data_IF_111457721532
#
_entry.id   IF_111457721532
#
_cell.length_a   1.000
_cell.length_b   1.000
_cell.length_c   1.000
_cell.angle_alpha   90.00
_cell.angle_beta   90.00
_cell.angle_gamma   90.00
#
_symmetry.space_group_name_H-M   'P 1'
#
loop_
_entity.id
_entity.type
_entity.pdbx_description
1 polymer ?
#
# COMPACT_ATOMS: atom_id res chain seq x y z
N UNK A 1 26.36 -18.14 6.98
CA UNK A 1 24.98 -17.18 7.03
C UNK A 1 24.29 -18.02 7.72
N UNK A 2 23.76 -17.85 9.20
CA UNK A 2 23.09 -18.47 10.28
C UNK A 2 21.25 -18.52 9.18
N UNK A 3 21.05 -19.51 9.14
CA UNK A 3 19.93 -19.69 8.52
C UNK A 3 18.31 -18.81 9.84
N UNK A 4 17.52 -17.54 9.44
CA UNK A 4 17.04 -16.82 10.54
C UNK A 4 16.20 -17.76 10.51
N UNK A 5 15.32 -18.04 11.59
CA UNK A 5 14.48 -18.88 12.68
C UNK A 5 13.30 -17.85 12.84
N UNK A 6 12.19 -18.26 12.51
CA UNK A 6 10.84 -17.30 13.60
C UNK A 6 11.47 -17.37 15.02
N UNK A 7 10.92 -16.30 15.53
CA UNK A 7 11.02 -16.43 16.84
C UNK A 7 9.70 -15.71 17.85
N UNK A 8 9.19 -15.39 18.45
CA UNK A 8 7.81 -14.93 19.06
C UNK A 8 7.74 -13.65 18.82
N UNK A 9 9.22 -12.58 18.95
CA UNK A 9 9.17 -11.21 18.65
C UNK A 9 9.00 -11.12 16.86
N UNK A 10 9.54 -11.55 16.28
CA UNK A 10 9.35 -11.95 14.67
C UNK A 10 7.83 -11.62 14.19
N UNK A 11 7.29 -13.20 14.98
CA UNK A 11 5.78 -13.31 14.84
C UNK A 11 5.19 -12.50 15.28
N UNK A 12 5.15 -11.87 16.30
CA UNK A 12 4.35 -10.37 16.82
C UNK A 12 4.38 -9.61 15.99
N UNK A 13 5.86 -8.95 15.48
CA UNK A 13 6.01 -8.02 14.51
C UNK A 13 5.12 -8.17 13.32
N UNK A 14 5.22 -9.43 12.36
CA UNK A 14 4.68 -9.94 11.63
C UNK A 14 3.00 -9.45 11.60
N UNK A 15 2.48 -9.88 12.73
CA UNK A 15 1.31 -9.57 13.38
C UNK A 15 0.68 -8.54 12.70
N UNK A 16 1.89 -7.59 13.82
CA UNK A 16 1.32 -6.11 13.68
C UNK A 16 0.98 -5.21 12.32
N UNK A 17 2.02 -5.67 11.26
CA UNK A 17 2.26 -5.16 9.91
C UNK A 17 0.93 -5.99 9.51
N UNK A 18 0.59 -7.41 9.59
CA UNK A 18 -0.68 -7.86 9.25
C UNK A 18 -1.92 -6.79 9.32
N UNK A 19 -1.79 -6.43 10.64
CA UNK A 19 -3.04 -5.30 10.73
C UNK A 19 -2.79 -3.87 10.40
N UNK A 20 -1.25 -3.42 10.19
CA UNK A 20 -1.15 -2.11 9.30
C UNK A 20 -1.40 -2.31 7.95
N UNK A 21 -1.56 -3.33 6.92
CA UNK A 21 -1.66 -3.50 6.03
C UNK A 21 -3.53 -3.83 5.91
N UNK A 22 -3.72 -4.34 6.68
CA UNK A 22 -5.58 -3.99 6.57
C UNK A 22 -5.92 -3.09 7.51
N UNK A 23 -5.20 -2.24 7.83
CA UNK A 23 -5.77 -1.00 8.30
C UNK A 23 -5.49 -0.21 6.88
N UNK A 24 -4.49 -0.16 6.27
CA UNK A 24 -4.04 0.81 4.90
C UNK A 24 -5.63 0.23 4.12
N UNK A 25 -5.48 -1.03 3.96
CA UNK A 25 -6.97 -1.17 2.89
C UNK A 25 -8.31 -0.46 3.29
N UNK A 26 -8.86 -0.87 4.69
CA UNK A 26 -9.57 -0.11 5.00
C UNK A 26 -9.58 0.86 4.97
N UNK A 27 -8.61 1.84 5.04
CA UNK A 27 -8.90 3.53 4.85
C UNK A 27 -9.30 3.92 3.88
N UNK A 28 -8.92 3.03 2.24
CA UNK A 28 -9.18 3.18 1.19
C UNK A 28 -10.58 2.79 0.87
N UNK A 29 -11.02 1.67 1.91
CA UNK A 29 -12.79 1.03 1.59
C UNK A 29 -13.27 2.25 2.18
N UNK A 30 -12.88 2.64 3.26
CA UNK A 30 -13.84 3.88 3.91
C UNK A 30 -13.89 5.40 2.77
N UNK A 31 -12.63 5.61 2.05
CA UNK A 31 -12.51 7.09 1.65
C UNK A 31 -13.32 6.85 0.27
N UNK A 32 -12.96 5.05 -0.38
CA UNK A 32 -13.64 5.09 -1.96
C UNK A 32 -15.32 4.86 -1.76
N UNK A 33 -15.54 4.71 -0.75
CA UNK A 33 -17.10 4.54 -0.07
C UNK A 33 -17.70 5.35 -0.29
N UNK A 34 -17.38 6.94 0.68
CA UNK A 34 -18.01 7.89 0.95
C UNK A 34 -17.96 8.42 -0.78
N UNK A 35 -16.57 8.47 -1.40
CA UNK A 35 -16.64 8.91 -2.79
C UNK A 35 -17.10 8.34 -3.61
N UNK A 36 -17.40 7.28 -3.98
CA UNK A 36 -18.86 6.45 -4.30
C UNK A 36 -19.66 7.03 -3.99
N UNK A 37 -20.12 7.60 -3.21
CA UNK A 37 -21.45 7.94 -2.81
C UNK A 37 -21.65 9.90 -3.71
N UNK A 38 -20.43 10.57 -3.51
CA UNK A 38 -20.23 12.09 -4.57
C UNK A 38 -20.96 11.60 -5.31
N UNK A 39 -19.97 10.80 -6.15
CA UNK A 39 -20.04 10.35 -7.61
C UNK A 39 -21.44 9.61 -7.91
N UNK A 40 -22.17 9.53 -7.02
CA UNK A 40 -23.67 8.98 -7.41
C UNK A 40 -24.52 10.23 -8.00
N UNK A 41 -23.96 11.38 -7.19
CA UNK A 41 -24.87 12.46 -7.42
C UNK A 41 -24.20 13.21 -8.77
N UNK A 42 -23.15 12.62 -9.65
CA UNK A 42 -22.37 13.40 -10.99
C UNK A 42 -23.10 12.23 -12.07
N UNK A 43 -24.07 12.86 -12.87
CA UNK A 43 -24.43 11.93 -13.62
C UNK A 43 -23.31 11.72 -15.20
N UNK A 44 -22.39 12.49 -15.02
CA UNK A 44 -21.84 12.00 -15.93
C UNK A 44 -20.40 11.49 -15.84
N UNK A 45 -20.37 10.68 -14.55
CA UNK A 45 -19.31 10.28 -14.01
C UNK A 45 -19.73 8.52 -13.60
N UNK A 46 -20.67 8.43 -14.42
CA UNK A 46 -21.46 7.22 -13.61
C UNK A 46 -20.36 5.65 -14.36
N UNK A 47 -20.18 5.63 -15.00
CA UNK A 47 -19.16 4.56 -15.66
C UNK A 47 -17.76 4.56 -14.24
N UNK A 48 -17.03 5.34 -14.33
CA UNK A 48 -16.24 6.23 -13.60
C UNK A 48 -16.29 5.31 -11.89
N UNK A 49 -17.37 5.30 -11.65
CA UNK A 49 -18.20 5.31 -10.24
C UNK A 49 -18.10 3.84 -10.26
N UNK A 50 -18.71 2.84 -11.44
CA UNK A 50 -18.60 1.40 -11.39
C UNK A 50 -17.01 1.12 -11.44
N UNK A 51 -16.33 1.60 -11.74
CA UNK A 51 -15.16 0.73 -12.09
C UNK A 51 -14.29 0.93 -10.46
N UNK A 52 -14.71 2.26 -9.71
CA UNK A 52 -14.27 2.10 -8.45
C UNK A 52 -14.82 1.37 -7.45
N UNK A 53 -16.42 1.19 -7.53
CA UNK A 53 -16.86 -0.18 -7.03
C UNK A 53 -16.05 -1.35 -7.85
N UNK A 54 -15.70 -1.35 -8.52
CA UNK A 54 -14.78 -2.93 -8.72
C UNK A 54 -13.28 -3.14 -8.01
N UNK A 55 -12.90 -2.16 -7.83
CA UNK A 55 -11.75 -1.78 -6.71
C UNK A 55 -12.23 -1.91 -5.01
N UNK A 56 -13.37 -0.89 -5.20
CA UNK A 56 -13.27 -1.08 -3.41
C UNK A 56 -13.76 -3.02 -3.03
N UNK A 57 -14.56 -3.37 -3.93
CA UNK A 57 -15.35 -4.79 -4.03
C UNK A 57 -13.80 -5.84 -3.65
N UNK A 58 -13.01 -5.32 -4.30
CA UNK A 58 -11.66 -6.72 -4.21
C UNK A 58 -10.62 -5.71 -3.02
N UNK A 59 -10.46 -4.99 -2.74
CA UNK A 59 -10.12 -4.48 -2.28
C UNK A 59 -10.70 -4.99 -0.41
N UNK A 60 -11.84 -4.96 -0.23
CA UNK A 60 -12.97 -5.97 0.70
C UNK A 60 -12.62 -6.93 0.77
N UNK A 61 -12.59 -7.53 -0.57
CA UNK A 61 -11.82 -8.99 -0.16
C UNK A 61 -10.51 -9.37 0.12
N UNK A 62 -9.36 -8.64 0.11
CA UNK A 62 -8.23 -8.89 0.53
C UNK A 62 -7.98 -8.32 2.13
N UNK A 63 -8.89 -7.55 2.44
CA UNK A 63 -8.93 -6.58 3.91
C UNK A 63 -9.71 -7.85 4.73
N UNK A 64 -10.61 -8.59 4.34
CA UNK A 64 -11.02 -9.66 5.22
C UNK A 64 -10.17 -11.08 5.04
N UNK A 65 -9.20 -11.05 4.11
CA UNK A 65 -8.55 -12.33 3.83
C UNK A 65 -7.20 -12.30 4.68
N UNK A 66 -6.72 -10.90 5.15
CA UNK A 66 -5.74 -10.68 5.77
C UNK A 66 -6.46 -10.11 7.33
N UNK A 67 -7.49 -10.22 7.86
CA UNK A 67 -8.08 -10.21 8.97
C UNK A 67 -8.69 -11.46 9.48
N UNK A 68 -9.35 -12.36 8.60
CA UNK A 68 -9.01 -13.89 9.08
C UNK A 68 -7.54 -14.77 9.44
N UNK A 69 -6.58 -13.93 8.61
CA UNK A 69 -5.18 -14.89 8.52
C UNK A 69 -4.74 -14.73 10.25
N UNK A 70 -4.36 -16.06 10.30
CA UNK A 70 -3.61 -16.31 11.84
C UNK A 70 -2.27 -16.64 11.68
N UNK A 71 -1.48 -15.29 12.51
CA UNK A 71 -0.01 -15.66 11.80
C UNK A 71 0.83 -16.26 13.06
N UNK A 72 -0.47 -16.33 14.03
CA UNK A 72 0.61 -17.35 15.22
C UNK A 72 0.65 -18.80 15.12
N UNK A 73 -0.92 -19.14 14.33
CA UNK A 73 -1.03 -20.37 13.81
C UNK A 73 0.25 -20.36 12.50
N UNK A 74 -0.05 -19.88 11.73
CA UNK A 74 0.75 -20.21 10.45
C UNK A 74 1.96 -20.26 10.22
N UNK A 75 2.90 -19.57 11.17
CA UNK A 75 4.38 -19.40 11.46
C UNK A 75 4.67 -20.72 12.44
N UNK A 76 5.60 -21.24 11.89
CA UNK A 76 6.17 -22.03 13.19
C UNK A 76 7.47 -21.84 14.10
N UNK A 77 7.14 -21.61 15.25
CA UNK A 77 8.26 -21.48 16.52
C UNK A 77 9.07 -22.58 16.66
N UNK A 78 9.89 -23.84 15.55
CA UNK A 78 10.40 -24.00 15.98
C UNK A 78 11.79 -24.38 16.46
N UNK A 79 12.33 -23.22 15.65
CA UNK A 79 13.97 -23.10 15.56
C UNK A 79 14.59 -23.79 14.69
N UNK A 80 13.93 -24.79 14.00
CA UNK A 80 14.19 -25.76 12.83
C UNK A 80 13.92 -25.30 11.14
N UNK A 81 13.16 -24.71 11.11
CA UNK A 81 12.37 -24.39 10.23
C UNK A 81 12.67 -22.84 9.47
N UNK A 82 13.59 -22.86 8.15
CA UNK A 82 13.56 -21.33 7.73
C UNK A 82 12.51 -20.75 7.41
N UNK A 83 12.89 -19.35 8.25
CA UNK A 83 11.86 -18.30 8.10
C UNK A 83 11.37 -17.89 6.18
N UNK A 84 12.12 -17.76 5.66
CA UNK A 84 11.95 -17.75 4.48
C UNK A 84 10.52 -18.52 4.04
N UNK A 85 10.95 -19.71 4.12
CA UNK A 85 9.75 -20.73 3.93
C UNK A 85 8.73 -20.28 4.44
N UNK A 86 8.44 -19.54 5.58
CA UNK A 86 6.96 -19.61 6.21
C UNK A 86 6.25 -18.26 6.02
N UNK A 87 7.39 -17.07 5.40
CA UNK A 87 6.75 -16.03 5.12
C UNK A 87 6.59 -15.66 3.62
N UNK A 88 6.90 -16.49 2.98
CA UNK A 88 7.10 -16.29 1.43
C UNK A 88 5.12 -17.27 0.80
N UNK A 89 4.14 -17.53 1.55
CA UNK A 89 3.07 -16.81 1.29
C UNK A 89 2.86 -15.58 1.67
N UNK A 90 2.57 -14.63 2.40
CA UNK A 90 2.61 -13.39 2.96
C UNK A 90 3.77 -12.34 2.56
N UNK A 91 4.48 -12.77 1.94
CA UNK A 91 5.16 -11.66 0.64
C UNK A 91 4.38 -11.41 -0.66
N UNK A 92 3.88 -12.80 -0.88
CA UNK A 92 3.11 -13.27 -2.57
C UNK A 92 2.10 -12.20 -2.09
N UNK A 93 1.31 -12.84 -0.62
CA UNK A 93 0.25 -11.56 -0.63
C UNK A 93 0.43 -10.26 -0.23
N UNK A 94 1.02 -9.54 -0.08
CA UNK A 94 1.64 -8.49 0.09
C UNK A 94 2.21 -7.69 -1.26
N UNK A 95 2.73 -8.26 -2.35
CA UNK A 95 3.04 -7.94 -3.50
C UNK A 95 1.40 -7.76 -4.28
N UNK A 96 0.54 -8.45 -4.62
CA UNK A 96 -0.47 -8.79 -4.82
C UNK A 96 -1.47 -7.59 -4.49
N UNK A 97 -1.21 -7.24 -3.13
CA UNK A 97 -2.00 -5.72 -2.73
C UNK A 97 -1.04 -4.62 -3.47
N UNK A 98 0.16 -4.33 -3.46
CA UNK A 98 0.50 -3.46 -3.83
C UNK A 98 0.44 -3.34 -5.20
N UNK A 99 0.67 -4.31 -5.91
CA UNK A 99 0.46 -4.34 -7.79
C UNK A 99 -1.21 -3.87 -7.74
N UNK A 100 -1.91 -3.99 -6.74
CA UNK A 100 -3.66 -3.84 -6.83
C UNK A 100 -3.50 -2.35 -6.67
N UNK A 101 -2.97 -1.74 -5.87
CA UNK A 101 -2.93 -0.12 -5.25
C UNK A 101 -2.15 0.17 -6.34
N UNK A 102 -1.28 0.48 -7.09
CA UNK A 102 -0.84 0.83 -8.11
C UNK A 102 -1.16 0.89 -8.76
N UNK A 103 -2.17 0.33 -9.45
CA UNK A 103 -3.19 0.04 -10.93
C UNK A 103 -4.16 1.20 -10.04
N UNK A 104 -4.65 1.19 -9.12
CA UNK A 104 -5.51 2.05 -8.23
C UNK A 104 -5.12 3.24 -8.72
N UNK A 105 -3.87 3.81 -7.96
CA UNK A 105 -3.97 5.26 -7.52
C UNK A 105 -3.66 5.61 -8.70
N UNK A 106 -2.96 5.01 -9.97
CA UNK A 106 -2.73 5.22 -11.26
C UNK A 106 -4.07 5.86 -11.67
N UNK A 107 -5.26 5.52 -11.44
CA UNK A 107 -6.48 5.64 -11.76
C UNK A 107 -7.04 6.55 -11.60
N UNK A 108 -6.73 6.81 -10.03
CA UNK A 108 -7.63 7.29 -8.75
C UNK A 108 -6.37 9.04 -8.92
N UNK A 109 -5.63 8.75 -9.12
CA UNK A 109 -4.60 10.02 -8.73
C UNK A 109 -4.78 10.97 -10.40
N UNK A 110 -4.31 10.49 -10.92
CA UNK A 110 -4.27 10.80 -12.71
C UNK A 110 -5.79 10.39 -13.74
N UNK A 111 -5.63 9.36 -13.78
CA UNK A 111 -6.75 9.04 -15.18
C UNK A 111 -7.98 9.78 -14.98
N UNK A 112 -8.73 9.56 -13.48
CA UNK A 112 -9.80 9.82 -12.82
C UNK A 112 -10.02 11.34 -12.43
N UNK A 113 -9.32 12.01 -12.17
CA UNK A 113 -8.92 13.36 -11.92
C UNK A 113 -9.05 14.40 -13.18
N UNK A 114 -8.06 14.25 -14.36
CA UNK A 114 -8.43 14.51 -15.77
C UNK A 114 -9.75 14.16 -16.07
N UNK A 115 -10.75 13.30 -16.16
CA UNK A 115 -11.54 13.00 -16.47
C UNK A 115 -12.76 13.18 -15.39
N UNK A 116 -12.63 14.19 -13.96
CA UNK A 116 -14.05 14.72 -13.61
C UNK A 116 -13.52 16.09 -14.52
N UNK A 117 -12.26 16.87 -14.20
CA UNK A 117 -11.91 17.98 -14.70
C UNK A 117 -13.32 18.14 -15.85
N UNK A 118 -12.41 17.60 -16.93
CA UNK A 118 -13.01 17.26 -18.25
C UNK A 118 -14.96 17.35 -18.31
N UNK A 119 -15.03 16.62 -17.28
CA UNK A 119 -16.99 15.74 -17.56
C UNK A 119 -17.30 17.09 -16.64
N UNK A 120 -16.81 17.79 -15.50
CA UNK A 120 -17.47 18.54 -15.00
C UNK A 120 -17.45 19.49 -14.88
N UNK A 121 -15.69 20.38 -15.48
CA UNK A 121 -16.03 21.81 -16.09
C UNK A 121 -15.20 22.70 -14.18
N UNK A 122 -14.82 21.68 -13.52
CA UNK A 122 -14.77 22.24 -12.32
C UNK A 122 -14.01 21.35 -11.61
N UNK A 123 -13.42 21.65 -10.03
CA UNK A 123 -12.46 20.90 -9.54
C UNK A 123 -12.59 20.36 -7.72
N UNK A 124 -14.58 20.31 -7.97
CA UNK A 124 -15.29 20.34 -6.66
C UNK A 124 -14.60 18.96 -6.29
N UNK A 125 -14.77 17.87 -7.07
CA UNK A 125 -14.52 16.48 -6.76
C UNK A 125 -13.19 15.97 -6.79
N UNK A 126 -12.17 17.14 -7.06
CA UNK A 126 -10.56 16.23 -7.37
C UNK A 126 -9.87 15.88 -6.32
N UNK A 127 -8.99 15.29 -6.42
CA UNK A 127 -8.09 15.16 -5.03
C UNK A 127 -7.37 16.51 -4.79
N UNK A 128 -6.77 17.33 -3.86
CA UNK A 128 -5.46 17.83 -3.44
C UNK A 128 -4.46 17.49 -4.08
N UNK A 129 -2.94 18.26 -4.44
CA UNK A 129 -1.58 17.48 -4.52
C UNK A 129 -1.12 17.39 -3.75
N UNK A 130 -1.36 17.46 -2.31
CA UNK A 130 -0.84 17.62 -0.92
C UNK A 130 -1.44 15.74 -0.63
N UNK A 131 -2.53 15.67 -0.93
CA UNK A 131 -3.35 14.39 -0.53
C UNK A 131 -2.57 13.27 -1.62
N UNK A 132 -2.08 13.69 -3.23
CA UNK A 132 -1.78 12.90 -4.02
C UNK A 132 -0.34 12.34 -3.56
N UNK A 133 0.49 13.24 -3.08
CA UNK A 133 1.83 12.79 -2.34
C UNK A 133 1.80 12.36 -1.56
N UNK A 134 0.73 12.17 -0.53
CA UNK A 134 0.63 11.56 0.48
C UNK A 134 0.44 10.00 0.24
N UNK A 135 -0.26 10.16 -0.89
CA UNK A 135 -0.95 8.48 -0.89
C UNK A 135 0.27 7.63 -1.88
N UNK A 136 1.21 8.64 -2.79
CA UNK A 136 2.38 7.91 -3.44
C UNK A 136 3.66 7.62 -2.44
N UNK A 137 3.57 8.63 -0.98
CA UNK A 137 4.71 8.86 0.02
C UNK A 137 4.04 7.16 0.88
N UNK A 138 3.04 6.59 1.09
CA UNK A 138 2.40 5.75 1.69
C UNK A 138 2.75 4.67 0.61
N UNK A 139 1.98 4.78 -0.50
CA UNK A 139 2.34 3.76 -1.17
C UNK A 139 3.82 2.88 -1.53
N UNK A 140 5.04 3.99 -1.72
CA UNK A 140 6.28 3.69 -1.57
C UNK A 140 6.86 3.12 -0.80
N UNK A 141 6.17 3.59 0.51
CA UNK A 141 6.59 2.81 1.78
C UNK A 141 6.55 1.08 1.90
N UNK A 142 4.96 1.16 2.02
CA UNK A 142 4.50 0.00 1.58
C UNK A 142 5.47 -1.07 0.36
N UNK A 143 5.42 -0.85 -0.84
CA UNK A 143 6.43 -1.62 -1.59
C UNK A 143 8.04 -1.07 -1.15
N UNK A 144 8.61 -0.48 -0.93
CA UNK A 144 9.76 -0.83 -0.27
C UNK A 144 9.70 -1.84 0.68
N UNK A 145 8.66 -2.15 1.72
CA UNK A 145 8.77 -3.06 3.16
C UNK A 145 8.39 -4.47 2.46
N UNK A 146 7.85 -4.63 1.39
CA UNK A 146 7.28 -5.85 0.68
C UNK A 146 8.74 -6.20 -0.39
N UNK A 147 9.65 -5.51 -0.68
CA UNK A 147 10.98 -5.40 -1.26
C UNK A 147 11.79 -6.02 -0.19
N UNK A 148 12.03 -5.36 0.87
CA UNK A 148 12.48 -5.29 2.23
C UNK A 148 12.50 -6.85 2.78
N UNK A 149 11.00 -7.20 3.09
CA UNK A 149 10.86 -8.88 3.40
C UNK A 149 11.13 -9.78 1.92
N UNK A 150 11.19 -9.54 1.13
CA UNK A 150 11.80 -10.29 0.13
C UNK A 150 13.11 -10.69 -0.70
N UNK A 151 13.57 -9.44 0.00
CA UNK A 151 15.27 -9.45 -0.45
C UNK A 151 16.12 -9.92 0.68
N UNK A 152 15.77 -9.19 2.17
CA UNK A 152 16.71 -9.21 2.99
C UNK A 152 16.88 -10.60 3.61
N UNK A 153 15.77 -11.95 3.06
CA UNK A 153 15.41 -13.41 3.27
C UNK A 153 16.17 -13.67 1.98
N UNK A 154 16.46 -13.26 0.80
CA UNK A 154 17.21 -14.38 -0.09
C UNK A 154 16.04 -14.84 -0.69
N UNK A 155 15.17 -14.47 -0.76
CA UNK A 155 13.77 -15.43 -1.57
C UNK A 155 13.35 -14.80 -2.39
N UNK A 156 13.60 -14.00 -3.06
CA UNK A 156 13.65 -13.30 -4.50
C UNK A 156 13.40 -14.30 -5.47
N UNK A 157 12.20 -14.39 -6.15
CA UNK A 157 12.28 -14.66 -7.28
C UNK A 157 11.33 -13.55 -8.71
N UNK A 158 11.46 -14.21 -9.87
CA UNK A 158 10.56 -13.35 -10.94
C UNK A 158 9.50 -13.13 -10.82
N UNK A 159 8.49 -13.81 -9.78
CA UNK A 159 7.35 -13.95 -9.64
C UNK A 159 7.05 -13.23 -8.47
N UNK A 160 7.90 -12.51 -7.65
CA UNK A 160 8.14 -11.76 -6.31
C UNK A 160 8.45 -10.07 -6.54
N UNK A 161 8.83 -10.01 -7.84
CA UNK A 161 9.44 -8.44 -8.68
C UNK A 161 8.16 -7.89 -8.43
N UNK A 162 8.32 -6.77 -8.45
CA UNK A 162 7.76 -5.72 -8.10
C UNK A 162 7.79 -4.48 -8.89
N UNK A 163 6.86 -4.18 -9.88
CA UNK A 163 6.99 -3.65 -11.24
C UNK A 163 7.52 -2.03 -11.37
N UNK A 164 6.95 -1.58 -10.23
CA UNK A 164 7.31 0.12 -10.19
C UNK A 164 9.22 -0.13 -10.16
N UNK A 165 9.36 -1.28 -8.69
CA UNK A 165 11.10 -1.18 -8.69
C UNK A 165 11.93 -2.17 -10.00
N UNK A 166 11.04 -2.96 -10.83
CA UNK A 166 12.36 -3.31 -11.69
C UNK A 166 11.93 -2.12 -12.82
N UNK A 167 10.78 -1.54 -12.73
CA UNK A 167 10.68 -0.01 -14.01
C UNK A 167 12.20 1.07 -13.62
N UNK A 168 11.82 1.42 -11.92
CA UNK A 168 12.93 2.39 -11.41
C UNK A 168 14.61 2.12 -12.22
N UNK A 169 14.85 0.69 -11.38
CA UNK A 169 16.22 -0.33 -12.02
C UNK A 169 16.41 0.09 -13.20
N UNK A 170 15.47 -0.14 -14.45
CA UNK A 170 15.82 -0.03 -16.00
C UNK A 170 16.26 1.27 -16.38
N UNK A 171 15.74 2.13 -15.74
CA UNK A 171 15.33 3.66 -16.06
C UNK A 171 16.63 4.02 -15.36
N UNK A 172 17.31 3.71 -14.16
CA UNK A 172 18.18 4.36 -13.85
C UNK A 172 19.58 3.63 -14.74
N UNK A 173 19.58 2.10 -15.22
CA UNK A 173 20.29 1.23 -15.94
C UNK A 173 20.73 2.53 -17.23
N UNK A 174 20.08 2.66 -18.01
CA UNK A 174 19.08 3.47 -19.40
C UNK A 174 19.86 5.39 -19.00
N UNK A 175 19.90 5.07 -17.69
CA UNK A 175 20.25 6.94 -17.50
C UNK A 175 21.43 7.03 -16.66
N UNK A 176 22.38 6.57 -16.61
CA UNK A 176 23.70 6.14 -16.08
C UNK A 176 23.62 6.52 -14.77
N UNK A 177 22.55 6.44 -13.80
CA UNK A 177 22.23 6.79 -12.88
C UNK A 177 23.30 6.16 -11.59
N UNK A 178 23.80 6.86 -10.79
CA UNK A 178 24.78 7.01 -9.92
C UNK A 178 24.32 6.04 -8.50
N UNK A 179 24.05 4.11 -8.81
CA UNK A 179 23.23 3.88 -7.56
C UNK A 179 23.57 4.14 -5.96
N UNK A 180 25.11 4.60 -5.90
CA UNK A 180 25.59 4.59 -4.47
C UNK A 180 25.18 6.02 -4.24
N UNK A 181 24.57 6.88 -4.72
CA UNK A 181 24.18 8.66 -4.02
C UNK A 181 23.04 8.82 -4.52
N UNK A 182 21.79 8.01 -5.01
CA UNK A 182 20.52 7.97 -5.54
C UNK A 182 19.96 8.05 -4.16
N UNK A 183 18.97 9.43 -4.40
CA UNK A 183 17.98 9.33 -3.28
C UNK A 183 16.26 8.57 -3.85
N UNK A 184 15.87 7.50 -4.53
CA UNK A 184 15.01 7.07 -4.98
C UNK A 184 14.86 5.90 -4.25
N UNK A 185 14.11 5.73 -3.29
CA UNK A 185 13.48 4.73 -2.32
C UNK A 185 13.85 3.43 -3.41
N UNK A 186 13.25 3.34 -4.26
CA UNK A 186 13.36 1.80 -5.04
C UNK A 186 14.58 1.72 -5.68
N UNK A 187 15.78 2.40 -6.06
CA UNK A 187 17.01 2.00 -6.27
C UNK A 187 18.21 1.90 -4.99
N UNK A 188 17.55 2.26 -3.68
CA UNK A 188 18.53 2.01 -2.85
C UNK A 188 18.83 0.14 -2.64
N UNK A 189 19.80 -0.56 -2.34
CA UNK A 189 20.08 -1.74 -1.98
C UNK A 189 19.05 -2.16 -0.70
N UNK A 190 18.89 -3.31 -0.26
CA UNK A 190 18.32 -4.20 0.34
C UNK A 190 19.62 -5.27 0.99
N UNK A 191 19.81 -4.73 1.81
CA UNK A 191 21.22 -5.64 2.36
C UNK A 191 20.54 -7.28 3.41
N UNK A 192 20.91 -8.47 3.16
CA UNK A 192 20.52 -9.72 3.51
C UNK A 192 20.50 -9.16 5.08
N UNK A 193 19.73 -9.77 5.53
CA UNK A 193 19.65 -9.95 7.54
C UNK A 193 20.68 -11.11 7.73
N UNK A 194 21.59 -10.82 8.95
CA UNK A 194 22.18 -11.64 9.43
C UNK A 194 22.13 -12.96 10.48
N UNK A 195 20.80 -12.93 10.95
CA UNK A 195 20.38 -14.16 12.22
C UNK A 195 18.71 -13.13 12.11
N UNK A 196 17.98 -13.64 12.80
CA UNK A 196 16.87 -13.33 13.70
C UNK A 196 17.19 -12.56 14.68
N UNK A 197 17.74 -12.21 15.35
CA UNK A 197 17.86 -10.77 16.20
C UNK A 197 17.90 -9.48 15.05
N UNK A 198 18.85 -9.31 14.60
CA UNK A 198 18.17 -8.38 13.21
C UNK A 198 17.04 -7.86 12.51
N UNK A 199 16.33 -9.46 12.06
CA UNK A 199 15.06 -9.62 11.46
C UNK A 199 13.79 -8.84 12.36
N UNK A 200 14.20 -9.10 14.14
CA UNK A 200 12.97 -8.67 14.60
C UNK A 200 13.32 -7.12 14.85
N UNK A 201 14.25 -6.43 14.84
CA UNK A 201 14.67 -5.43 15.34
C UNK A 201 14.19 -4.51 13.82
N UNK A 202 14.55 -4.91 12.95
CA UNK A 202 14.36 -4.17 11.40
C UNK A 202 12.57 -4.25 10.98
N UNK A 203 12.13 -5.37 11.73
CA UNK A 203 10.78 -5.78 11.20
C UNK A 203 9.72 -5.23 12.27
N UNK A 204 9.84 -4.63 13.47
CA UNK A 204 9.73 -3.66 14.46
C UNK A 204 9.67 -2.62 13.96
N UNK A 205 10.90 -1.48 13.46
CA UNK A 205 11.06 -0.24 12.97
C UNK A 205 10.14 -0.28 11.88
N UNK A 206 10.25 -1.32 10.59
CA UNK A 206 9.26 -1.31 9.45
C UNK A 206 7.84 -1.13 10.17
N UNK A 207 7.59 -1.92 10.90
CA UNK A 207 5.92 -1.77 11.44
C UNK A 207 5.33 -0.26 11.66
N UNK A 208 6.32 0.07 12.84
CA UNK A 208 5.87 1.19 13.28
C UNK A 208 6.18 2.89 11.91
N UNK A 209 7.12 2.44 11.36
CA UNK A 209 6.75 3.22 10.17
C UNK A 209 5.98 2.89 9.15
N UNK A 210 5.26 2.01 8.53
CA UNK A 210 4.10 2.00 8.23
C UNK A 210 2.85 2.30 8.78
N UNK A 211 2.80 1.88 10.20
CA UNK A 211 1.76 2.36 10.65
C UNK A 211 1.62 4.35 10.53
N UNK A 212 2.80 4.49 11.08
CA UNK A 212 2.77 6.19 10.65
C UNK A 212 2.20 6.79 9.65
N UNK A 213 3.03 6.11 8.39
CA UNK A 213 2.81 6.80 7.04
C UNK A 213 0.58 6.20 6.85
N UNK A 214 0.43 4.88 7.44
CA UNK A 214 -0.55 5.01 7.43
C UNK A 214 -1.72 5.93 8.34
N UNK A 215 -1.38 6.47 9.04
CA UNK A 215 -2.32 6.94 9.96
C UNK A 215 -2.43 8.82 9.22
N UNK A 216 -1.08 8.99 8.81
CA UNK A 216 -0.96 9.92 7.77
C UNK A 216 -1.87 10.23 6.57
N UNK A 217 -1.79 9.11 6.05
CA UNK A 217 -3.06 8.46 4.71
C UNK A 217 -4.31 9.32 5.42
N UNK A 218 -5.04 8.30 6.39
CA UNK A 218 -6.31 8.38 6.97
C UNK A 218 -6.38 9.82 7.18
N UNK A 219 -5.55 10.71 7.62
CA UNK A 219 -6.08 12.20 8.26
C UNK A 219 -6.41 12.67 6.91
N UNK A 220 -5.61 13.21 5.70
CA UNK A 220 -5.38 13.63 4.82
C UNK A 220 -6.84 12.81 3.87
N UNK A 221 -7.41 11.71 4.06
CA UNK A 221 -8.65 10.70 3.18
C UNK A 221 -9.77 11.72 4.12
N UNK A 222 -9.62 11.44 5.56
CA UNK A 222 -10.88 12.73 6.14
C UNK A 222 -10.78 13.78 5.85
N UNK A 223 -9.84 14.48 5.50
CA UNK A 223 -10.12 16.57 5.33
C UNK A 223 -10.30 16.16 3.58
N UNK A 224 -10.15 15.39 2.88
CA UNK A 224 -10.38 15.72 1.65
C UNK A 224 -12.60 15.21 1.65
N UNK A 225 -12.57 14.03 2.69
CA UNK A 225 -14.12 13.35 2.51
C UNK A 225 -14.76 15.23 2.77
N UNK A 226 -14.39 15.23 4.66
CA UNK A 226 -14.89 16.96 4.88
C UNK A 226 -14.89 17.94 3.86
N UNK A 227 -14.05 18.34 2.74
CA UNK A 227 -14.37 18.89 1.70
C UNK A 227 -15.12 18.94 0.84
N UNK A 228 -15.19 17.72 0.18
CA UNK A 228 -16.55 17.20 -0.31
C UNK A 228 -17.86 17.25 0.16
N UNK A 229 -17.95 16.83 1.60
CA UNK A 229 -19.33 16.87 1.84
C UNK A 229 -19.81 18.64 2.31
N UNK A 230 -18.69 19.39 2.74
CA UNK A 230 -19.24 21.02 2.68
C UNK A 230 -19.40 21.24 1.19
N UNK A 231 -19.11 21.13 0.03
CA UNK A 231 -19.32 21.32 -1.02
C UNK A 231 -20.58 21.12 -1.60
N UNK A 232 -21.12 19.48 -1.42
CA UNK A 232 -21.95 18.91 -1.61
C UNK A 232 -23.07 18.32 -1.05
N UNK A 233 -22.68 18.67 0.36
CA UNK A 233 -24.11 18.41 1.30
C UNK A 233 -24.66 19.71 1.49
N UNK A 234 -24.06 20.95 1.89
CA UNK A 234 -24.62 22.06 2.19
C UNK A 234 -25.49 22.56 1.04
N UNK A 235 -25.07 22.00 -0.02
CA UNK A 235 -26.06 22.64 -1.10
C UNK A 235 -27.59 22.58 -1.14
N UNK A 236 -27.97 21.51 -0.28
CA UNK A 236 -29.58 20.45 0.24
C UNK A 236 -30.20 21.34 0.84
N UNK A 237 -29.27 22.19 1.68
CA UNK A 237 -30.32 22.90 2.74
C UNK A 237 -30.61 24.67 2.45
N UNK A 238 -30.15 24.57 1.02
CA UNK A 238 -30.69 25.81 -0.07
C UNK A 238 -31.35 25.93 -0.84
N UNK A 239 -32.41 25.15 -0.75
CA UNK A 239 -33.31 24.96 -1.69
C UNK A 239 -34.49 23.66 -1.01
#
# INVERSE_FOLDING_TARGET
MTTVVATTGIVNNLHEICKVFAKYISDYIRFLNKFIGHLRKVATLRFERTTLIKYVKKLRFLHDTLTSYDVYSDINIDGETALANEILPMASFYLKIVELLDMLNFYLTQSLQKEIISKTLNNDLTLPEESISTIEDCYNHFVKFAEWMIESLDIGTPFLQIEVIQFAKKCAIEDNVDLESTNDIFLQEVAPVEDSEEYDNLSKEWSLLLEEKTLALDIHFVQILNHWSEKFDKKKDAK
#
